data_IF_883754136772
#
_entry.id   IF_883754136772
#
_cell.length_a   1.000
_cell.length_b   1.000
_cell.length_c   1.000
_cell.angle_alpha   90.00
_cell.angle_beta   90.00
_cell.angle_gamma   90.00
#
_symmetry.space_group_name_H-M   'P 1'
#
loop_
_entity.id
_entity.type
_entity.pdbx_description
1 polymer ?
#
# COMPACT_ATOMS: atom_id res chain seq x y z
N UNK A 1 37.56 -11.40 4.70
CA UNK A 1 36.56 -11.75 4.69
C UNK A 1 36.30 -10.93 4.20
N UNK A 2 35.72 -11.25 4.20
CA UNK A 2 35.09 -10.79 3.87
C UNK A 2 34.44 -10.24 3.88
N UNK A 3 34.17 -9.93 3.96
CA UNK A 3 33.61 -9.22 3.56
C UNK A 3 33.21 -8.91 3.57
N UNK A 4 33.24 -8.94 3.93
CA UNK A 4 32.91 -7.90 3.09
C UNK A 4 31.83 -7.83 3.26
N UNK A 5 32.03 -7.44 3.50
CA UNK A 5 31.37 -7.11 2.95
C UNK A 5 30.66 -6.72 2.30
N UNK A 6 31.02 -6.88 3.21
CA UNK A 6 30.18 -6.08 2.29
C UNK A 6 29.60 -6.09 2.59
N UNK A 7 29.75 -5.87 2.78
CA UNK A 7 29.03 -5.76 2.70
C UNK A 7 28.57 -5.42 2.47
N UNK A 8 28.92 -4.89 2.51
CA UNK A 8 28.25 -4.34 2.64
C UNK A 8 27.64 -3.72 2.13
N UNK A 9 27.35 -3.83 1.96
CA UNK A 9 26.14 -3.27 1.65
C UNK A 9 25.56 -3.42 2.23
N UNK A 10 25.42 -4.13 2.10
CA UNK A 10 24.39 -4.40 2.63
C UNK A 10 23.89 -3.37 3.56
N UNK A 11 24.54 -2.68 3.86
CA UNK A 11 24.03 -1.83 4.23
C UNK A 11 22.93 -0.98 4.29
N UNK A 12 22.38 -0.99 2.90
CA UNK A 12 21.54 -0.38 2.12
C UNK A 12 20.57 -1.25 2.31
N UNK A 13 20.33 -2.58 2.11
CA UNK A 13 19.62 -3.45 1.49
C UNK A 13 18.92 -4.14 3.35
N UNK A 14 17.20 -3.93 3.59
CA UNK A 14 17.08 -4.29 4.55
C UNK A 14 16.93 -5.90 4.50
N UNK A 15 16.91 -6.59 5.55
CA UNK A 15 16.71 -8.06 5.34
C UNK A 15 15.09 -8.28 5.25
N UNK A 16 15.00 -9.65 4.85
CA UNK A 16 13.91 -10.05 4.44
C UNK A 16 12.68 -9.56 5.15
N UNK A 17 13.24 -9.70 6.87
CA UNK A 17 11.75 -9.61 7.98
C UNK A 17 12.34 -8.19 8.93
N UNK A 18 12.99 -7.32 8.34
CA UNK A 18 12.79 -6.39 8.69
C UNK A 18 11.75 -5.38 8.20
N UNK A 19 11.26 -4.72 9.42
CA UNK A 19 9.84 -4.27 8.82
C UNK A 19 10.21 -3.45 8.15
N UNK A 20 9.31 -2.55 7.00
CA UNK A 20 9.21 -1.49 6.35
C UNK A 20 7.71 -1.00 6.02
N UNK A 21 7.72 0.53 5.13
CA UNK A 21 6.60 0.55 4.92
C UNK A 21 6.55 0.60 3.12
N UNK A 22 5.51 0.35 3.25
CA UNK A 22 5.30 0.42 1.45
C UNK A 22 4.17 1.29 1.26
N UNK A 23 3.98 2.13 0.45
CA UNK A 23 3.17 3.27 -0.42
C UNK A 23 3.01 2.99 -1.54
N UNK A 24 1.75 2.05 -2.19
CA UNK A 24 1.40 1.30 -3.45
C UNK A 24 0.18 2.45 -4.22
N UNK A 25 0.32 2.83 -5.52
CA UNK A 25 -0.54 3.29 -5.90
C UNK A 25 -1.19 2.27 -7.02
N UNK A 26 -2.24 1.92 -6.93
CA UNK A 26 -2.56 0.79 -7.76
C UNK A 26 -3.57 1.67 -8.96
N UNK A 27 -3.63 1.99 -10.09
CA UNK A 27 -4.38 2.43 -11.39
C UNK A 27 -4.71 1.01 -12.23
N UNK A 28 -5.82 1.50 -13.00
CA UNK A 28 -6.06 0.86 -14.02
C UNK A 28 -7.81 0.59 -13.47
N UNK A 29 -8.84 -0.59 -13.67
CA UNK A 29 -10.11 -0.71 -13.38
C UNK A 29 -9.87 -1.51 -12.03
N UNK A 30 -9.79 -0.44 -10.85
CA UNK A 30 -9.61 -1.17 -9.62
C UNK A 30 -10.83 -0.49 -8.56
N UNK A 31 -11.63 0.27 -9.07
CA UNK A 31 -12.40 0.69 -7.52
C UNK A 31 -14.41 0.25 -8.08
N UNK A 32 -14.65 0.02 -7.11
CA UNK A 32 -16.06 -0.78 -7.72
C UNK A 32 -15.88 -2.02 -7.74
N UNK A 33 -14.40 -2.64 -7.48
CA UNK A 33 -14.59 -4.53 -8.26
C UNK A 33 -13.88 -5.35 -6.78
N UNK A 34 -14.47 -4.15 -5.49
CA UNK A 34 -13.81 -5.48 -3.98
C UNK A 34 -12.33 -5.19 -3.74
N UNK A 35 -11.49 -4.19 -4.59
CA UNK A 35 -10.00 -3.98 -4.35
C UNK A 35 -9.99 -3.95 -3.60
N UNK A 36 -10.74 -2.77 -2.38
CA UNK A 36 -9.76 -2.62 -1.21
C UNK A 36 -10.15 -3.96 0.01
N UNK A 37 -11.74 -4.46 -0.25
CA UNK A 37 -11.69 -5.63 0.78
C UNK A 37 -10.91 -6.72 0.72
N UNK A 38 -10.61 -7.17 -0.99
CA UNK A 38 -9.95 -8.11 -1.33
C UNK A 38 -8.15 -7.81 -0.62
N UNK A 39 -7.73 -6.55 -0.85
CA UNK A 39 -6.47 -6.69 -0.61
C UNK A 39 -6.22 -6.45 1.03
N UNK A 40 -7.11 -5.99 1.88
CA UNK A 40 -7.23 -6.10 3.43
C UNK A 40 -7.24 -7.59 3.47
N UNK A 41 -7.80 -8.57 3.10
CA UNK A 41 -8.07 -10.08 3.72
C UNK A 41 -6.30 -10.49 3.43
N UNK A 42 -5.87 -9.85 1.94
CA UNK A 42 -4.67 -10.36 1.93
C UNK A 42 -3.60 -9.72 2.67
N UNK A 43 -3.57 -8.27 3.37
CA UNK A 43 -2.45 -7.74 4.07
C UNK A 43 -3.07 -8.20 5.00
N UNK A 44 -4.29 -9.16 5.97
CA UNK A 44 -4.48 -9.44 7.18
C UNK A 44 -3.55 -10.61 7.33
N UNK A 45 -3.81 -11.96 5.99
CA UNK A 45 -3.37 -13.23 6.37
C UNK A 45 -1.87 -13.15 6.20
N UNK A 46 -1.20 -12.10 5.40
CA UNK A 46 -0.07 -11.80 5.77
C UNK A 46 0.97 -10.96 7.14
N UNK A 47 0.01 -10.58 7.76
CA UNK A 47 0.20 -9.90 9.20
C UNK A 47 0.70 -8.44 9.28
N UNK A 48 0.05 -7.87 8.00
CA UNK A 48 0.19 -6.60 7.54
C UNK A 48 -0.24 -5.66 8.35
N UNK A 49 0.29 -4.45 8.39
CA UNK A 49 -0.29 -3.41 9.11
C UNK A 49 -0.84 -2.29 8.12
N UNK A 50 -1.59 -1.26 8.23
CA UNK A 50 -2.09 -0.56 7.37
C UNK A 50 -3.21 -0.19 6.70
N UNK A 51 -3.59 0.82 5.74
CA UNK A 51 -4.54 1.30 5.48
C UNK A 51 -4.44 1.36 3.81
N UNK A 52 -5.98 0.97 3.16
CA UNK A 52 -6.43 1.25 1.96
C UNK A 52 -7.63 2.01 1.66
N UNK A 53 -7.39 2.72 0.79
CA UNK A 53 -8.60 3.76 0.17
C UNK A 53 -8.70 3.91 -1.17
N UNK A 54 -9.81 4.26 -1.80
CA UNK A 54 -9.99 5.14 -3.24
C UNK A 54 -9.98 6.61 -2.67
N UNK A 55 -8.97 6.78 -4.07
CA UNK A 55 -8.24 8.07 -4.64
C UNK A 55 -9.71 8.83 -5.39
N UNK A 56 -9.94 10.08 -5.79
CA UNK A 56 -10.35 10.39 -6.42
C UNK A 56 -10.19 10.32 -7.63
N UNK A 57 -8.86 10.14 -8.39
CA UNK A 57 -8.26 9.54 -9.46
C UNK A 57 -8.43 8.79 -10.12
N UNK A 58 -9.45 7.60 -9.27
CA UNK A 58 -9.88 6.56 -9.55
C UNK A 58 -8.74 5.49 -9.52
N UNK A 59 -7.68 5.65 -8.66
CA UNK A 59 -6.68 4.59 -8.08
C UNK A 59 -7.13 4.17 -6.49
N UNK A 60 -6.10 3.37 -6.51
CA UNK A 60 -6.47 2.88 -5.23
C UNK A 60 -5.06 3.15 -4.48
N UNK A 61 -4.90 3.62 -3.28
CA UNK A 61 -3.90 3.94 -2.22
C UNK A 61 -3.43 2.95 -1.98
N UNK A 62 -2.62 2.29 -1.02
CA UNK A 62 -2.42 0.94 -0.08
C UNK A 62 -1.27 1.35 0.40
N UNK A 63 -1.24 1.38 1.93
CA UNK A 63 0.02 2.15 2.40
C UNK A 63 -0.21 0.55 3.79
N UNK A 64 1.27 -0.09 3.60
CA UNK A 64 1.42 -1.32 4.62
C UNK A 64 2.74 -1.23 5.69
N UNK A 65 2.62 -1.54 5.98
CA UNK A 65 3.73 -1.76 7.31
C UNK A 65 3.86 -3.29 7.87
N UNK A 66 5.25 -3.83 7.87
CA UNK A 66 5.34 -5.42 7.89
C UNK A 66 6.76 -5.90 7.68
N UNK A 67 7.07 -6.93 7.78
CA UNK A 67 8.48 -7.47 6.78
C UNK A 67 8.42 -7.55 5.57
N UNK A 68 9.38 -7.24 4.71
CA UNK A 68 9.89 -6.81 3.46
C UNK A 68 8.76 -8.36 2.78
N UNK A 69 9.60 -9.01 3.50
CA UNK A 69 8.96 -10.52 2.41
C UNK A 69 7.49 -9.95 2.31
N UNK A 70 6.90 -10.05 3.32
CA UNK A 70 5.36 -9.46 3.57
C UNK A 70 4.87 -8.77 2.54
N UNK A 71 5.59 -7.64 2.78
CA UNK A 71 5.09 -6.71 1.72
C UNK A 71 5.42 -7.16 0.30
N UNK A 72 6.33 -7.78 0.21
CA UNK A 72 6.40 -8.04 -1.07
C UNK A 72 5.46 -8.74 -1.78
N UNK A 73 4.82 -9.92 -1.12
CA UNK A 73 3.36 -10.81 -1.58
C UNK A 73 2.80 -9.90 -1.64
N UNK A 74 2.14 -9.35 -0.80
CA UNK A 74 1.52 -7.94 -0.98
C UNK A 74 1.14 -7.28 -2.06
N UNK A 75 2.35 -7.14 -2.77
CA UNK A 75 2.78 -5.55 -3.88
C UNK A 75 2.31 -6.51 -4.88
N UNK A 76 2.80 -8.17 -5.21
CA UNK A 76 2.69 -9.48 -6.38
C UNK A 76 1.15 -9.76 -6.26
N UNK A 77 0.29 -9.73 -5.05
CA UNK A 77 -0.97 -9.54 -5.00
C UNK A 77 -2.15 -8.79 -5.92
N UNK A 78 -0.94 -7.37 -5.77
CA UNK A 78 -1.83 -5.98 -5.92
C UNK A 78 -1.81 -5.36 -7.44
N UNK A 79 -0.72 -6.30 -8.37
CA UNK A 79 -0.19 -6.47 -9.28
C UNK A 79 -1.33 -7.22 -10.29
N UNK A 80 -2.38 -8.72 -9.35
CA UNK A 80 -3.29 -9.19 -10.11
C UNK A 80 -4.50 -8.57 -10.13
N UNK A 81 -4.55 -8.57 -8.50
CA UNK A 81 -6.12 -7.91 -7.79
C UNK A 81 -7.21 -8.99 -7.84
N UNK A 82 -8.21 -8.71 -7.28
CA UNK A 82 -9.27 -9.59 -7.55
C UNK A 82 -9.98 -10.01 -9.34
N UNK A 83 -10.47 -10.97 -9.27
CA UNK A 83 -10.86 -10.96 -10.50
C UNK A 83 -12.02 -10.26 -11.24
N UNK A 84 -12.67 -9.18 -10.95
CA UNK A 84 -13.33 -8.30 -11.82
C UNK A 84 -12.25 -7.24 -12.00
N UNK A 85 -11.15 -7.24 -11.16
CA UNK A 85 -10.20 -5.83 -11.50
C UNK A 85 -9.22 -5.97 -12.61
N UNK A 86 -8.71 -4.94 -12.91
CA UNK A 86 -7.75 -5.00 -14.22
C UNK A 86 -6.52 -3.60 -13.85
N UNK A 87 -5.81 -4.33 -13.16
CA UNK A 87 -4.55 -3.80 -13.13
C UNK A 87 -3.46 -3.28 -14.00
N UNK A 88 -3.49 -1.65 -14.22
CA UNK A 88 -3.00 -1.34 -15.23
C UNK A 88 -1.51 -0.86 -14.94
N UNK A 89 -1.24 -0.36 -13.56
CA UNK A 89 -0.11 0.06 -13.36
C UNK A 89 0.30 0.15 -11.47
N UNK A 90 1.23 -0.62 -11.17
CA UNK A 90 1.56 -0.21 -9.90
C UNK A 90 2.74 0.16 -9.43
N UNK A 91 2.21 1.13 -8.58
CA UNK A 91 3.68 2.64 -8.39
C UNK A 91 3.96 1.95 -6.52
N UNK A 92 5.09 1.42 -6.17
CA UNK A 92 5.91 1.30 -5.14
C UNK A 92 6.81 1.86 -4.41
N UNK A 93 6.79 2.49 -3.06
CA UNK A 93 7.62 3.60 -2.76
C UNK A 93 8.07 2.72 -1.27
N UNK A 94 8.97 2.54 -0.63
CA UNK A 94 9.24 1.61 0.39
C UNK A 94 9.79 3.26 1.31
N UNK A 95 9.86 3.31 2.73
CA UNK A 95 10.26 4.24 3.22
C UNK A 95 10.26 3.27 4.88
N UNK A 96 11.20 3.62 5.89
CA UNK A 96 10.93 3.34 6.93
C UNK A 96 9.93 2.85 7.58
N UNK A 97 9.69 1.68 8.49
CA UNK A 97 7.93 1.31 8.91
C UNK A 97 8.07 2.62 9.69
N UNK A 98 6.87 3.33 10.27
CA UNK A 98 6.59 3.93 11.51
C UNK A 98 5.69 3.63 12.82
N UNK A 99 5.51 2.03 12.66
CA UNK A 99 4.90 1.61 13.79
C UNK A 99 3.40 2.08 14.02
N UNK A 100 3.07 3.48 13.47
CA UNK A 100 1.32 3.83 13.60
C UNK A 100 0.55 3.34 13.46
N UNK A 101 0.42 1.86 12.49
CA UNK A 101 -1.00 1.47 12.16
C UNK A 101 -1.39 0.12 13.61
N UNK A 102 -2.24 0.30 13.92
CA UNK A 102 -2.50 -0.83 14.85
C UNK A 102 -2.85 -2.73 14.02
N UNK A 103 -3.39 -2.22 12.96
CA UNK A 103 -4.30 -2.77 12.15
C UNK A 103 -4.33 -2.83 11.16
N UNK A 104 -4.36 -3.91 10.24
CA UNK A 104 -4.97 -3.44 8.37
C UNK A 104 -6.23 -3.34 8.52
N UNK A 105 -7.05 -1.73 7.73
CA UNK A 105 -8.29 -1.13 7.61
C UNK A 105 -8.56 -0.76 6.22
N UNK A 106 -9.67 -0.88 5.82
CA UNK A 106 -10.33 -0.52 4.45
C UNK A 106 -10.77 1.12 4.87
N UNK A 107 -10.25 1.97 4.45
CA UNK A 107 -11.07 3.70 4.76
C UNK A 107 -11.69 4.24 3.77
N UNK A 108 -12.88 5.16 3.93
CA UNK A 108 -13.75 5.20 2.85
C UNK A 108 -13.21 6.09 2.14
N UNK A 109 -13.58 5.75 0.73
CA UNK A 109 -13.17 6.61 -0.36
C UNK A 109 -13.57 7.93 -0.09
N UNK A 110 -12.44 8.62 -0.52
CA UNK A 110 -12.12 9.80 0.28
C UNK A 110 -12.71 10.75 -0.35
N UNK A 111 -13.56 11.62 0.59
CA UNK A 111 -13.22 12.73 0.55
C UNK A 111 -12.50 13.31 1.45
N UNK A 112 -11.62 14.46 1.20
CA UNK A 112 -10.95 15.11 2.20
C UNK A 112 -11.18 15.05 3.23
N UNK A 113 -10.32 15.22 4.05
CA UNK A 113 -11.17 15.64 5.29
C UNK A 113 -11.13 17.24 5.45
N UNK A 114 -9.66 17.85 4.94
CA UNK A 114 -10.02 19.14 4.35
C UNK A 114 -9.94 18.89 2.75
N UNK A 115 -11.40 20.00 2.28
CA UNK A 115 -11.49 19.85 0.94
C UNK A 115 -10.26 20.44 0.65
N UNK A 116 -10.07 20.60 -0.74
CA UNK A 116 -8.69 21.43 -1.80
C UNK A 116 -9.04 22.54 -1.94
N UNK A 117 -8.14 23.44 -1.81
CA UNK A 117 -8.86 25.02 -1.75
C UNK A 117 -9.06 25.15 -3.19
N UNK A 118 -10.32 26.04 -3.05
CA UNK A 118 -10.85 26.01 -4.33
C UNK A 118 -12.38 25.52 -4.75
N UNK A 119 -12.05 23.97 -4.05
CA UNK A 119 -12.63 23.16 -4.65
C UNK A 119 -14.02 22.71 -3.07
N UNK A 120 -13.55 23.63 -2.26
CA UNK A 120 -14.33 23.62 -0.87
C UNK A 120 -15.95 23.06 -1.01
N UNK A 121 -16.74 24.01 -1.46
CA UNK A 121 -18.25 24.45 -1.84
C UNK A 121 -18.30 23.40 -2.55
N UNK A 122 -17.44 22.18 -3.63
CA UNK A 122 -18.09 21.36 -4.20
C UNK A 122 -18.22 20.42 -3.59
N UNK A 123 -17.75 19.93 -2.74
CA UNK A 123 -17.74 18.11 -2.50
C UNK A 123 -18.88 18.07 -0.90
N UNK A 124 -18.63 19.67 -0.32
CA UNK A 124 -19.14 19.29 1.06
C UNK A 124 -20.44 20.00 0.63
N UNK A 125 -20.46 20.33 -0.09
CA UNK A 125 -22.43 20.21 -0.36
C UNK A 125 -22.28 19.15 -0.84
#
# INVERSE_FOLDING_TARGET
MTDPNPEEPSAAAPSPSEPQRAHVHISGRVQGVYYRSAATEQARVLGLRGVVRNLPSGEVELIAEGPLAALQQLIAWCRLGPPAARVDKVAVRFDPATDEFPDFRVLRSVAPLLPPPGSSSDYEA
#
